data_IF_263041482965
#
_entry.id   IF_263041482965
#
_cell.length_a   1.000
_cell.length_b   1.000
_cell.length_c   1.000
_cell.angle_alpha   90.00
_cell.angle_beta   90.00
_cell.angle_gamma   90.00
#
_symmetry.space_group_name_H-M   'P 1'
#
loop_
_entity.id
_entity.type
_entity.pdbx_description
1 polymer ?
#
# COMPACT_ATOMS: atom_id res chain seq x y z
N UNK A 1 -14.85 11.01 19.71
CA UNK A 1 -14.63 9.84 18.30
C UNK A 1 -14.01 9.70 17.59
N UNK A 2 -12.90 8.83 17.59
CA UNK A 2 -11.76 8.73 16.56
C UNK A 2 -12.27 8.48 14.99
N UNK A 3 -11.53 9.77 13.83
CA UNK A 3 -12.23 9.30 12.68
C UNK A 3 -11.51 7.97 12.43
N UNK A 4 -12.12 7.24 11.29
CA UNK A 4 -11.26 6.11 10.37
C UNK A 4 -10.93 6.52 9.35
N UNK A 5 -9.72 5.75 8.66
CA UNK A 5 -8.88 5.82 7.47
C UNK A 5 -9.84 4.70 6.27
N UNK A 6 -9.69 5.57 5.47
CA UNK A 6 -10.56 4.65 4.41
C UNK A 6 -9.41 4.34 3.23
N UNK A 7 -9.94 2.82 3.34
CA UNK A 7 -9.14 2.21 2.57
C UNK A 7 -9.90 1.65 1.77
N UNK A 8 -10.13 1.92 0.39
CA UNK A 8 -10.67 1.30 -0.73
C UNK A 8 -9.67 0.06 -1.49
N UNK A 9 -10.56 -0.69 -1.40
CA UNK A 9 -9.64 -2.29 -2.12
C UNK A 9 -10.23 -2.96 -3.30
N UNK A 10 -9.70 -2.53 -4.53
CA UNK A 10 -9.92 -3.53 -5.91
C UNK A 10 -9.15 -4.37 -6.09
N UNK A 11 -10.27 -5.71 -6.13
CA UNK A 11 -9.24 -6.68 -7.08
C UNK A 11 -9.97 -6.95 -8.42
N UNK A 12 -8.96 -6.78 -9.10
CA UNK A 12 -8.85 -7.65 -10.32
C UNK A 12 -8.68 -8.56 -10.65
N UNK A 13 -8.30 -9.44 -9.19
CA UNK A 13 -7.98 -11.44 -9.67
C UNK A 13 -9.28 -11.92 -9.08
N UNK A 14 -9.20 -12.98 -9.55
CA UNK A 14 -10.48 -13.84 -8.56
C UNK A 14 -9.74 -14.04 -7.50
N UNK A 15 -10.82 -14.96 -6.27
CA UNK A 15 -10.46 -15.17 -5.31
C UNK A 15 -10.39 -14.29 -4.07
N UNK A 16 -9.99 -12.99 -4.20
CA UNK A 16 -10.01 -12.08 -2.94
C UNK A 16 -11.81 -12.10 -2.49
N UNK A 17 -11.25 -12.12 -1.21
CA UNK A 17 -12.50 -12.09 -0.23
C UNK A 17 -12.75 -10.91 1.02
N UNK A 18 -13.76 -10.98 1.86
CA UNK A 18 -14.16 -10.22 2.58
C UNK A 18 -13.07 -10.08 3.68
N UNK A 19 -12.63 -11.20 4.13
CA UNK A 19 -11.57 -11.71 4.79
C UNK A 19 -10.42 -11.18 4.52
N UNK A 20 -9.86 -11.53 3.53
CA UNK A 20 -8.77 -10.81 2.99
C UNK A 20 -8.41 -9.14 3.18
N UNK A 21 -9.63 -8.39 2.64
CA UNK A 21 -9.91 -7.42 2.37
C UNK A 21 -9.49 -6.64 4.24
N UNK A 22 -10.32 -7.30 4.90
CA UNK A 22 -10.21 -7.23 6.50
C UNK A 22 -8.51 -7.01 7.02
N UNK A 23 -7.94 -7.78 6.22
CA UNK A 23 -6.68 -8.34 6.94
C UNK A 23 -6.39 -7.40 6.75
N UNK A 24 -5.97 -6.72 4.99
CA UNK A 24 -4.87 -5.65 4.63
C UNK A 24 -5.57 -4.44 5.18
N UNK A 25 -6.52 -3.96 5.39
CA UNK A 25 -7.59 -3.02 6.50
C UNK A 25 -6.69 -3.13 7.61
N UNK A 26 -6.97 -3.89 7.94
CA UNK A 26 -6.24 -4.24 9.64
C UNK A 26 -4.58 -3.70 9.61
N UNK A 27 -3.85 -4.85 8.91
CA UNK A 27 -2.48 -4.43 8.32
C UNK A 27 -2.39 -2.60 8.40
N UNK A 28 -2.97 -2.12 7.20
CA UNK A 28 -2.53 -0.59 7.20
C UNK A 28 -2.65 0.19 8.10
N UNK A 29 -4.13 0.10 9.16
CA UNK A 29 -4.61 1.04 10.26
C UNK A 29 -2.80 0.84 11.07
N UNK A 30 -2.51 -0.61 11.39
CA UNK A 30 -1.27 -0.91 12.37
C UNK A 30 -0.45 -0.54 12.24
N UNK A 31 0.16 -0.19 10.89
CA UNK A 31 1.50 0.83 10.52
C UNK A 31 1.03 1.85 10.64
N UNK A 32 -0.01 2.81 9.91
CA UNK A 32 -0.19 4.48 9.91
C UNK A 32 -0.11 4.36 11.37
N UNK A 33 -0.82 3.59 12.90
CA UNK A 33 -0.80 4.02 14.20
C UNK A 33 0.55 3.98 14.50
N UNK A 34 1.32 3.00 13.95
CA UNK A 34 3.39 2.92 14.52
C UNK A 34 4.01 4.10 14.04
N UNK A 35 3.30 4.64 12.94
CA UNK A 35 4.04 5.57 12.36
C UNK A 35 3.32 6.90 13.11
N UNK A 36 2.44 6.92 13.96
CA UNK A 36 2.19 7.87 14.91
C UNK A 36 1.15 9.14 14.02
N UNK A 37 0.53 8.41 12.82
CA UNK A 37 -0.26 8.75 12.07
C UNK A 37 -2.21 8.72 12.83
N UNK A 38 -2.27 9.95 13.51
CA UNK A 38 -3.20 10.33 14.22
C UNK A 38 -4.40 10.96 13.86
N UNK A 39 -4.43 11.33 12.11
CA UNK A 39 -5.69 11.49 11.05
C UNK A 39 -6.17 10.91 10.96
N UNK A 40 -7.29 11.30 9.87
CA UNK A 40 -8.33 10.01 9.16
C UNK A 40 -7.07 10.29 7.27
N UNK A 41 -6.79 9.25 7.16
CA UNK A 41 -6.21 9.34 5.57
C UNK A 41 -6.87 8.25 5.03
N UNK A 42 -6.48 8.41 3.43
CA UNK A 42 -7.22 7.53 2.57
C UNK A 42 -5.62 6.87 1.79
N UNK A 43 -6.08 5.35 1.82
CA UNK A 43 -4.52 4.60 1.10
C UNK A 43 -5.39 3.99 0.28
N UNK A 44 -5.19 3.80 -1.11
CA UNK A 44 -5.88 3.06 -2.43
C UNK A 44 -5.27 1.62 -2.61
N UNK A 45 -5.80 0.53 -2.71
CA UNK A 45 -5.11 -0.34 -2.61
C UNK A 45 -5.93 -1.28 -4.15
N UNK A 46 -4.70 -1.85 -4.57
CA UNK A 46 -5.15 -2.65 -6.19
C UNK A 46 -4.16 -3.74 -6.09
N UNK A 47 -4.99 -5.17 -5.95
CA UNK A 47 -4.96 -6.03 -5.78
C UNK A 47 -5.23 -6.72 -7.22
N UNK A 48 -3.87 -7.25 -7.70
CA UNK A 48 -3.59 -7.12 -9.22
C UNK A 48 -2.58 -8.87 -9.59
N UNK A 49 -2.47 -9.14 -10.91
CA UNK A 49 -1.89 -9.91 -11.44
C UNK A 49 -0.55 -9.42 -11.69
N UNK A 50 0.84 -10.13 -12.30
CA UNK A 50 1.32 -9.89 -12.85
C UNK A 50 1.53 -9.25 -14.07
N UNK A 51 0.48 -9.61 -15.04
CA UNK A 51 0.93 -9.05 -16.05
C UNK A 51 0.34 -7.35 -16.01
N UNK A 52 -0.73 -7.46 -15.56
CA UNK A 52 -1.27 -5.85 -15.06
C UNK A 52 -0.45 -4.85 -14.30
N UNK A 53 0.64 -5.66 -13.23
CA UNK A 53 1.49 -4.58 -12.26
C UNK A 53 3.09 -4.35 -13.43
N UNK A 54 2.75 -5.64 -14.28
CA UNK A 54 3.94 -4.92 -15.43
C UNK A 54 4.16 -3.82 -16.26
N UNK A 55 2.69 -3.82 -16.62
CA UNK A 55 2.02 -2.52 -17.61
C UNK A 55 2.31 -1.32 -16.52
N UNK A 56 1.49 -1.49 -15.29
CA UNK A 56 2.27 -0.12 -14.92
C UNK A 56 3.21 0.25 -14.18
N UNK A 57 4.15 -0.95 -14.12
CA UNK A 57 5.03 -0.31 -13.97
C UNK A 57 5.99 0.27 -15.18
N UNK A 58 5.56 -0.51 -16.12
CA UNK A 58 6.44 0.26 -17.40
C UNK A 58 5.97 1.41 -17.44
N UNK A 59 4.37 1.91 -17.71
CA UNK A 59 3.83 3.08 -18.04
C UNK A 59 3.96 4.49 -17.00
N UNK A 60 4.23 4.14 -15.35
CA UNK A 60 4.53 5.11 -14.42
C UNK A 60 6.20 5.17 -13.62
N UNK A 61 6.85 4.48 -14.68
CA UNK A 61 8.18 4.23 -13.72
C UNK A 61 9.24 3.77 -15.16
N UNK A 62 8.43 3.51 -16.42
CA UNK A 62 9.68 2.90 -17.10
C UNK A 62 10.27 1.88 -16.92
N UNK A 63 9.76 1.18 -16.02
CA UNK A 63 10.42 -0.29 -15.96
C UNK A 63 9.71 -1.36 -16.33
N UNK A 64 10.71 -2.15 -17.61
CA UNK A 64 9.61 -2.91 -17.60
C UNK A 64 9.69 -4.33 -17.56
N UNK A 65 9.00 -4.57 -16.71
CA UNK A 65 8.62 -5.67 -15.46
C UNK A 65 8.12 -5.95 -14.76
N UNK A 66 7.73 -6.98 -14.15
CA UNK A 66 6.98 -7.39 -13.17
C UNK A 66 7.38 -6.93 -11.83
N UNK A 67 6.68 -6.56 -11.08
CA UNK A 67 7.23 -7.01 -9.11
C UNK A 67 6.39 -7.20 -8.35
N UNK A 68 6.54 -7.35 -7.21
CA UNK A 68 5.55 -7.37 -6.37
C UNK A 68 4.32 -6.61 -5.78
N UNK A 69 5.11 -5.59 -5.30
CA UNK A 69 4.15 -3.90 -5.06
C UNK A 69 4.98 -3.00 -5.78
N UNK A 70 4.07 -2.04 -6.03
CA UNK A 70 4.28 -0.78 -6.39
C UNK A 70 3.62 0.16 -5.35
N UNK A 71 4.56 1.20 -4.86
CA UNK A 71 3.77 2.57 -3.80
C UNK A 71 3.98 3.57 -4.88
N UNK A 72 2.78 4.39 -4.77
CA UNK A 72 3.13 5.67 -5.33
C UNK A 72 2.08 6.82 -4.23
N UNK A 73 3.36 7.10 -3.14
CA UNK A 73 3.44 8.20 -2.66
C UNK A 73 2.69 9.72 -2.71
N UNK A 74 1.76 10.23 -2.25
CA UNK A 74 1.16 11.55 -2.43
C UNK A 74 2.04 12.47 -2.56
N UNK A 75 2.96 12.41 -1.46
CA UNK A 75 3.85 13.63 -0.62
C UNK A 75 5.27 13.28 -0.81
N UNK A 76 6.28 14.15 -1.43
CA UNK A 76 7.70 13.75 -1.34
C UNK A 76 8.09 14.57 -0.60
N UNK A 77 8.36 13.49 1.04
CA UNK A 77 8.39 14.24 2.24
C UNK A 77 10.10 14.51 2.33
N UNK A 78 10.66 15.45 2.81
CA UNK A 78 11.87 15.88 3.45
C UNK A 78 11.81 15.00 4.54
N UNK A 79 13.60 15.02 4.98
CA UNK A 79 13.52 14.15 6.56
C UNK A 79 13.05 15.37 8.08
N UNK A 80 12.26 14.34 9.03
CA UNK A 80 11.79 15.11 9.55
C UNK A 80 10.22 15.57 8.99
N UNK A 81 9.94 15.46 8.03
CA UNK A 81 8.47 15.55 7.52
C UNK A 81 7.47 14.81 7.54
N UNK A 82 6.18 14.89 7.94
CA UNK A 82 5.41 13.85 8.22
C UNK A 82 3.96 14.66 7.39
N UNK A 83 3.17 13.85 6.60
CA UNK A 83 1.21 14.67 6.29
C UNK A 83 1.06 15.21 7.89
N UNK A 84 0.28 15.96 7.50
CA UNK A 84 -0.51 16.06 8.68
C UNK A 84 -2.20 16.89 8.23
N UNK A 85 -3.03 16.93 9.67
CA UNK A 85 -4.50 17.47 9.00
C UNK A 85 -4.71 18.55 7.81
N UNK A 86 -3.67 19.43 7.63
CA UNK A 86 -3.53 20.36 7.02
C UNK A 86 -3.35 19.80 5.82
N UNK A 87 -2.97 18.79 5.38
CA UNK A 87 -3.25 17.97 4.00
C UNK A 87 -4.01 17.59 3.81
N UNK A 88 -5.52 17.36 4.19
CA UNK A 88 -6.89 16.41 4.40
C UNK A 88 -7.30 17.09 3.23
N UNK A 89 -7.74 16.34 2.25
CA UNK A 89 -8.73 17.02 0.90
C UNK A 89 -10.43 17.42 1.59
N UNK A 90 -10.45 18.99 1.68
CA UNK A 90 -11.47 19.71 1.73
C UNK A 90 -12.90 19.20 1.22
N UNK A 91 -12.77 18.62 0.34
CA UNK A 91 -14.01 17.48 -0.25
C UNK A 91 -14.17 16.36 0.57
N UNK A 92 -13.18 15.53 1.72
CA UNK A 92 -13.48 14.44 2.35
C UNK A 92 -13.03 14.63 3.25
N UNK A 93 -12.46 15.62 3.69
CA UNK A 93 -11.76 15.54 5.17
C UNK A 93 -10.28 14.46 5.54
N UNK A 94 -9.92 13.95 4.13
CA UNK A 94 -8.99 12.71 4.26
C UNK A 94 -7.63 12.68 3.67
N UNK A 95 -6.49 12.93 4.62
CA UNK A 95 -5.52 13.19 3.94
C UNK A 95 -4.95 11.78 2.91
N UNK A 96 -5.13 12.07 1.68
CA UNK A 96 -4.16 11.25 0.77
C UNK A 96 -2.77 10.57 1.43
N UNK A 97 -2.72 9.64 1.33
CA UNK A 97 -1.47 9.12 1.83
C UNK A 97 -0.83 8.37 0.51
N UNK A 98 -1.71 8.08 -0.46
CA UNK A 98 -0.73 7.14 -1.61
C UNK A 98 -1.60 6.02 -2.31
N UNK A 99 -1.16 5.47 -3.02
CA UNK A 99 -1.57 4.22 -4.18
C UNK A 99 -0.78 3.01 -3.80
N UNK A 100 -1.02 2.15 -3.41
CA UNK A 100 -0.40 0.72 -3.66
C UNK A 100 -1.06 -0.45 -4.41
N UNK A 101 -0.42 -1.22 -5.26
CA UNK A 101 -0.49 -2.20 -6.50
C UNK A 101 0.33 -3.10 -5.70
N UNK A 102 -0.34 -4.53 -5.57
CA UNK A 102 0.07 -5.68 -5.78
C UNK A 102 -0.29 -7.17 -6.60
N UNK A 103 0.83 -7.36 -6.64
CA UNK A 103 0.80 -8.40 -7.54
C UNK A 103 0.58 -9.60 -6.55
N UNK A 104 -0.86 -10.30 -6.62
CA UNK A 104 -0.84 -11.69 -5.66
C UNK A 104 -0.43 -12.82 -6.32
N UNK A 105 -0.26 -12.91 -7.41
CA UNK A 105 0.66 -13.88 -8.30
C UNK A 105 2.36 -13.60 -7.09
N UNK A 106 2.64 -12.63 -7.58
CA UNK A 106 4.34 -12.56 -7.44
C UNK A 106 4.28 -12.66 -5.43
N UNK A 107 3.20 -12.67 -4.83
CA UNK A 107 2.50 -12.70 -3.12
C UNK A 107 2.64 -14.13 -3.01
N UNK A 108 2.33 -15.05 -3.73
CA UNK A 108 2.17 -16.67 -3.70
C UNK A 108 3.44 -17.43 -4.21
N UNK A 109 4.03 -16.99 -5.21
CA UNK A 109 5.20 -17.09 -5.32
C UNK A 109 6.64 -17.00 -4.34
N UNK A 110 6.38 -15.58 -4.09
CA UNK A 110 7.58 -15.20 -2.86
C UNK A 110 7.00 -16.12 -1.34
N UNK A 111 6.17 -16.05 -1.28
CA UNK A 111 5.54 -17.05 0.20
C UNK A 111 6.33 -18.03 0.19
N UNK A 112 6.09 -18.92 -1.12
CA UNK A 112 7.17 -20.16 -1.50
C UNK A 112 8.15 -20.52 -1.38
N UNK A 113 8.61 -19.51 -2.13
CA UNK A 113 10.10 -19.52 -1.79
C UNK A 113 10.93 -18.83 -0.55
N UNK A 114 9.78 -18.17 0.02
CA UNK A 114 10.72 -18.20 1.27
C UNK A 114 10.19 -18.94 2.63
N UNK A 115 9.06 -19.96 2.25
CA UNK A 115 8.66 -20.99 3.33
C UNK A 115 7.63 -20.25 4.15
N UNK A 116 7.09 -19.23 4.03
CA UNK A 116 5.81 -18.81 4.95
C UNK A 116 4.51 -18.50 3.75
N UNK A 117 3.66 -18.19 4.63
CA UNK A 117 2.36 -17.93 4.23
C UNK A 117 2.12 -17.30 3.39
N UNK A 118 1.20 -16.73 2.03
CA UNK A 118 0.59 -16.12 1.78
C UNK A 118 0.47 -14.54 2.54
N UNK A 119 -0.31 -14.78 3.50
CA UNK A 119 -0.98 -14.19 4.26
C UNK A 119 0.51 -13.05 4.96
N UNK A 120 1.07 -13.86 5.32
CA UNK A 120 2.59 -13.44 5.69
C UNK A 120 3.25 -12.27 5.22
N UNK A 121 3.39 -12.85 3.76
CA UNK A 121 3.69 -12.07 2.50
C UNK A 121 3.17 -10.66 1.98
N UNK A 122 1.84 -11.10 2.11
CA UNK A 122 0.82 -9.62 1.73
C UNK A 122 1.44 -9.11 3.10
N UNK A 123 1.06 -9.53 4.36
CA UNK A 123 1.85 -8.32 5.66
C UNK A 123 2.99 -7.56 5.15
N UNK A 124 3.90 -8.27 4.85
CA UNK A 124 4.77 -7.30 4.79
C UNK A 124 5.06 -6.47 3.67
N UNK A 125 4.79 -6.74 2.75
CA UNK A 125 4.26 -5.73 1.30
C UNK A 125 3.71 -4.46 1.62
N UNK A 126 2.65 -4.97 2.58
CA UNK A 126 1.77 -3.90 2.87
C UNK A 126 1.89 -2.52 3.55
N UNK A 127 3.13 -3.27 4.97
CA UNK A 127 3.38 -2.45 5.77
C UNK A 127 4.54 -1.88 5.03
N UNK A 128 5.98 -2.32 4.28
CA UNK A 128 6.59 -1.96 3.62
C UNK A 128 5.88 -0.35 2.37
N UNK A 129 4.97 -0.93 1.93
CA UNK A 129 4.47 0.66 1.34
C UNK A 129 4.09 1.44 2.34
N UNK A 130 3.25 0.91 3.23
CA UNK A 130 2.76 2.13 3.84
C UNK A 130 3.73 3.47 5.07
N UNK A 131 5.02 2.50 4.54
CA UNK A 131 6.41 2.73 5.52
C UNK A 131 6.73 4.17 4.14
N UNK A 132 6.80 3.93 3.04
CA UNK A 132 6.81 4.84 2.22
C UNK A 132 5.76 6.09 1.81
N UNK A 133 4.83 5.84 2.80
CA UNK A 133 3.84 7.23 2.75
C UNK A 133 4.38 7.97 4.08
N UNK A 134 4.72 7.46 4.71
CA UNK A 134 4.47 8.31 6.41
C UNK A 134 6.42 8.87 6.32
N UNK A 135 7.19 8.74 5.44
CA UNK A 135 8.38 8.46 5.85
C UNK A 135 9.36 8.75 4.74
N UNK A 136 10.20 9.71 4.49
CA UNK A 136 11.33 10.23 3.23
C UNK A 136 11.71 8.95 3.20
N UNK A 137 11.34 8.36 1.47
CA UNK A 137 11.82 6.73 0.84
C UNK A 137 13.11 7.35 0.42
N UNK A 138 15.00 6.67 0.98
CA UNK A 138 15.67 6.74 0.30
C UNK A 138 15.37 6.39 -1.49
N UNK A 139 14.76 4.79 -1.86
CA UNK A 139 13.96 4.47 -2.74
C UNK A 139 13.48 3.29 -2.29
N UNK A 140 13.22 2.15 -3.21
CA UNK A 140 12.19 1.30 -3.31
C UNK A 140 13.89 0.01 -3.07
N UNK A 141 13.75 -1.00 -2.65
CA UNK A 141 14.82 -1.53 -2.71
C UNK A 141 14.35 -2.81 -2.83
N UNK A 142 13.06 -3.25 -2.51
CA UNK A 142 12.96 -5.08 -2.36
C UNK A 142 13.26 -5.48 -3.57
#
# INVERSE_FOLDING_TARGET
>A
MAKRHYIPITADVPGVNEGQRAFIRKVIRTALAAEGVDFPCEVDVLLTNDEAIHQINLDMREVDRATDVLSFPEFDLQPGELPGEEDADPGTGLVPLGDMVISMEHVAAQAKEYGHSNRRELAYLVVHSCLLYTSPSPRDTR
#
